data_IF_884252879024
#
_entry.id   IF_884252879024
#
_cell.length_a   1.000
_cell.length_b   1.000
_cell.length_c   1.000
_cell.angle_alpha   90.00
_cell.angle_beta   90.00
_cell.angle_gamma   90.00
#
_symmetry.space_group_name_H-M   'P 1'
#
loop_
_entity.id
_entity.type
_entity.pdbx_description
1 polymer ?
2 water ?
#
# COMPACT_ATOMS: atom_id res chain seq x y z
N UNK A 2 -17.92 -7.47 -27.42
CA UNK A 2 -17.44 -8.27 -26.31
C UNK A 2 -15.93 -8.14 -26.13
N UNK A 3 -15.49 -8.15 -24.88
CA UNK A 3 -14.07 -8.02 -24.54
C UNK A 3 -13.68 -9.10 -23.52
N UNK A 4 -12.96 -10.10 -23.99
CA UNK A 4 -12.49 -11.20 -23.15
C UNK A 4 -11.58 -10.73 -22.04
N UNK A 5 -11.77 -11.25 -20.84
CA UNK A 5 -10.91 -10.86 -19.72
C UNK A 5 -9.89 -11.96 -19.49
N UNK A 6 -8.61 -11.60 -19.63
CA UNK A 6 -7.51 -12.55 -19.44
C UNK A 6 -6.91 -12.45 -18.05
N UNK A 7 -6.19 -13.50 -17.61
CA UNK A 7 -5.56 -13.49 -16.28
C UNK A 7 -4.48 -12.41 -16.26
N UNK A 8 -4.27 -11.76 -15.12
CA UNK A 8 -3.25 -10.72 -15.03
C UNK A 8 -1.88 -11.34 -14.82
N UNK A 9 -0.90 -10.81 -15.55
CA UNK A 9 0.48 -11.27 -15.50
C UNK A 9 1.35 -10.07 -15.79
N UNK A 10 2.62 -10.11 -15.36
CA UNK A 10 3.52 -9.00 -15.60
C UNK A 10 3.84 -8.86 -17.09
N UNK A 11 3.98 -9.99 -17.77
CA UNK A 11 4.30 -9.94 -19.19
C UNK A 11 3.25 -9.19 -20.00
N UNK A 12 1.99 -9.63 -19.91
CA UNK A 12 0.91 -9.02 -20.65
C UNK A 12 0.53 -7.60 -20.21
N UNK A 13 0.89 -7.24 -18.99
CA UNK A 13 0.55 -5.92 -18.47
C UNK A 13 1.75 -4.95 -18.51
N UNK A 14 2.89 -5.42 -19.01
CA UNK A 14 4.12 -4.61 -19.06
C UNK A 14 3.98 -3.24 -19.69
N UNK A 15 3.16 -3.12 -20.73
CA UNK A 15 2.97 -1.86 -21.44
C UNK A 15 2.05 -0.84 -20.76
N UNK A 16 1.27 -1.31 -19.78
CA UNK A 16 0.33 -0.46 -19.07
C UNK A 16 0.78 -0.10 -17.67
N UNK A 17 1.63 -0.94 -17.08
CA UNK A 17 2.08 -0.68 -15.74
C UNK A 17 2.74 -1.87 -15.10
N UNK A 18 2.80 -1.87 -13.78
CA UNK A 18 3.44 -2.91 -13.01
C UNK A 18 2.45 -3.71 -12.22
N UNK A 19 2.74 -4.99 -12.02
CA UNK A 19 1.86 -5.83 -11.22
C UNK A 19 2.55 -6.02 -9.87
N UNK A 20 1.85 -5.66 -8.80
CA UNK A 20 2.37 -5.76 -7.44
C UNK A 20 2.02 -7.15 -6.91
N UNK A 21 3.02 -8.02 -6.87
CA UNK A 21 2.88 -9.40 -6.39
C UNK A 21 4.25 -9.93 -5.96
N UNK A 22 4.28 -11.08 -5.30
CA UNK A 22 5.55 -11.64 -4.88
C UNK A 22 5.92 -12.86 -5.73
N UNK A 23 4.89 -13.60 -6.16
CA UNK A 23 5.09 -14.79 -6.97
C UNK A 23 6.17 -14.63 -8.04
N UNK A 24 7.19 -15.48 -7.97
CA UNK A 24 8.31 -15.48 -8.92
C UNK A 24 9.09 -14.17 -8.97
N UNK A 25 9.12 -13.44 -7.87
CA UNK A 25 9.84 -12.17 -7.84
C UNK A 25 11.07 -12.27 -6.93
N UNK A 26 12.12 -11.53 -7.27
CA UNK A 26 13.36 -11.56 -6.49
C UNK A 26 13.21 -10.86 -5.15
N UNK A 27 13.84 -11.42 -4.12
CA UNK A 27 13.77 -10.83 -2.78
C UNK A 27 15.08 -10.97 -1.99
N UNK A 28 15.27 -10.13 -0.98
CA UNK A 28 16.45 -10.16 -0.11
C UNK A 28 16.02 -10.74 1.23
N UNK A 29 16.88 -11.54 1.85
CA UNK A 29 16.57 -12.05 3.19
C UNK A 29 17.03 -10.98 4.16
N UNK A 30 16.20 -10.66 5.14
CA UNK A 30 16.53 -9.67 6.16
C UNK A 30 16.47 -10.39 7.48
N UNK A 31 17.39 -10.05 8.39
CA UNK A 31 17.48 -10.71 9.70
C UNK A 31 17.93 -12.17 9.50
N UNK A 32 17.85 -12.97 10.55
CA UNK A 32 18.27 -14.36 10.44
C UNK A 32 17.52 -15.01 9.27
N UNK A 33 16.46 -14.34 8.82
CA UNK A 33 15.67 -14.85 7.73
C UNK A 33 14.22 -14.62 8.09
N UNK A 34 14.00 -13.83 9.14
CA UNK A 34 12.65 -13.56 9.59
C UNK A 34 11.81 -12.79 8.57
N UNK A 35 12.46 -11.95 7.75
CA UNK A 35 11.73 -11.20 6.73
C UNK A 35 12.31 -11.40 5.34
N UNK A 36 11.44 -11.44 4.35
CA UNK A 36 11.84 -11.56 2.96
C UNK A 36 11.36 -10.26 2.33
N UNK A 37 12.26 -9.50 1.72
CA UNK A 37 11.86 -8.23 1.13
C UNK A 37 11.92 -8.26 -0.39
N UNK A 38 10.75 -8.11 -1.02
CA UNK A 38 10.65 -8.09 -2.46
C UNK A 38 10.68 -6.63 -2.91
N UNK A 39 11.89 -6.16 -3.20
CA UNK A 39 12.18 -4.79 -3.62
C UNK A 39 11.54 -4.28 -4.91
N UNK A 40 11.48 -2.97 -5.03
CA UNK A 40 10.90 -2.24 -6.17
C UNK A 40 9.97 -3.02 -7.10
N UNK A 41 8.68 -2.94 -6.79
CA UNK A 41 7.63 -3.59 -7.55
C UNK A 41 6.88 -2.64 -8.46
N UNK A 42 6.89 -1.35 -8.12
CA UNK A 42 6.18 -0.37 -8.93
C UNK A 42 6.88 0.97 -9.06
N UNK A 43 6.91 1.49 -10.29
CA UNK A 43 7.55 2.78 -10.54
C UNK A 43 6.58 3.90 -10.22
N UNK A 44 6.69 4.48 -9.02
CA UNK A 44 5.82 5.58 -8.64
C UNK A 44 6.40 6.84 -9.27
N UNK A 45 5.53 7.68 -9.81
CA UNK A 45 6.00 8.92 -10.43
C UNK A 45 4.97 10.01 -10.26
N UNK A 46 5.41 11.14 -9.70
CA UNK A 46 4.52 12.27 -9.47
C UNK A 46 5.12 13.55 -10.04
N UNK A 47 4.33 14.30 -10.80
CA UNK A 47 4.78 15.56 -11.38
C UNK A 47 4.00 16.71 -10.77
N UNK A 48 4.65 17.87 -10.66
CA UNK A 48 4.02 19.07 -10.11
C UNK A 48 3.46 18.84 -8.71
N UNK A 49 4.23 18.20 -7.85
CA UNK A 49 3.79 17.93 -6.48
C UNK A 49 4.91 17.17 -5.78
N UNK A 50 5.52 17.79 -4.79
CA UNK A 50 6.61 17.20 -4.05
C UNK A 50 6.18 15.96 -3.27
N UNK A 51 4.93 15.96 -2.78
CA UNK A 51 4.46 14.83 -1.98
C UNK A 51 3.56 13.81 -2.66
N UNK A 52 3.82 12.54 -2.34
CA UNK A 52 3.04 11.43 -2.84
C UNK A 52 1.87 11.26 -1.88
N UNK A 53 0.79 10.64 -2.32
CA UNK A 53 -0.34 10.48 -1.41
C UNK A 53 -0.74 9.05 -1.19
N UNK A 54 -1.09 8.73 0.04
CA UNK A 54 -1.53 7.38 0.38
C UNK A 54 -2.95 7.46 0.91
N UNK A 55 -3.88 6.76 0.28
CA UNK A 55 -5.24 6.79 0.74
C UNK A 55 -5.89 5.42 0.61
N UNK A 56 -7.17 5.33 0.97
CA UNK A 56 -7.89 4.09 0.86
C UNK A 56 -9.17 4.33 0.09
N UNK A 57 -9.31 3.67 -1.04
CA UNK A 57 -10.52 3.81 -1.84
C UNK A 57 -11.46 2.63 -1.59
N UNK A 58 -12.61 2.90 -0.97
CA UNK A 58 -13.60 1.87 -0.71
C UNK A 58 -14.61 1.84 -1.85
N UNK A 59 -14.40 0.91 -2.79
CA UNK A 59 -15.25 0.78 -3.98
C UNK A 59 -16.36 -0.27 -3.92
N UNK A 60 -17.56 0.12 -4.35
CA UNK A 60 -18.71 -0.78 -4.38
C UNK A 60 -18.56 -1.75 -5.56
N UNK A 61 -19.27 -2.88 -5.51
CA UNK A 61 -19.17 -3.84 -6.60
C UNK A 61 -19.99 -3.37 -7.80
N UNK A 62 -19.60 -3.76 -9.00
CA UNK A 62 -20.32 -3.34 -10.20
C UNK A 62 -21.43 -4.33 -10.57
N UNK A 63 -22.42 -3.84 -11.29
CA UNK A 63 -23.53 -4.70 -11.70
C UNK A 63 -23.13 -5.64 -12.82
N UNK A 64 -23.47 -6.91 -12.64
CA UNK A 64 -23.16 -7.92 -13.64
C UNK A 64 -24.32 -8.06 -14.58
N UNK A 65 -24.06 -8.20 -15.90
CA UNK A 65 -22.77 -8.27 -16.58
C UNK A 65 -22.07 -6.91 -16.65
N UNK A 66 -20.75 -6.90 -16.49
CA UNK A 66 -19.95 -5.68 -16.54
C UNK A 66 -19.98 -5.09 -17.95
N UNK A 67 -20.11 -3.76 -18.05
CA UNK A 67 -20.17 -3.12 -19.35
C UNK A 67 -19.71 -1.67 -19.29
N UNK A 68 -18.42 -1.43 -19.52
CA UNK A 68 -17.86 -0.08 -19.46
C UNK A 68 -18.06 0.69 -20.75
N UNK A 69 -17.92 2.01 -20.68
CA UNK A 69 -18.09 2.87 -21.85
C UNK A 69 -17.23 4.12 -21.72
N UNK A 70 -16.54 4.24 -20.60
CA UNK A 70 -15.66 5.40 -20.34
C UNK A 70 -14.28 4.91 -19.91
N UNK A 71 -13.29 5.80 -20.03
CA UNK A 71 -11.91 5.48 -19.66
C UNK A 71 -11.25 6.77 -19.19
N UNK A 72 -10.44 6.70 -18.15
CA UNK A 72 -9.77 7.89 -17.65
C UNK A 72 -8.26 7.70 -17.71
N UNK A 73 -7.53 8.79 -17.62
CA UNK A 73 -6.08 8.74 -17.65
C UNK A 73 -5.52 9.89 -16.80
N UNK A 74 -4.48 9.61 -16.05
CA UNK A 74 -3.87 10.63 -15.19
C UNK A 74 -2.51 11.00 -15.78
N UNK A 75 -2.48 12.04 -16.62
CA UNK A 75 -1.24 12.48 -17.26
C UNK A 75 -0.16 12.94 -16.27
N UNK A 76 -0.59 13.42 -15.12
CA UNK A 76 0.35 13.93 -14.13
C UNK A 76 0.98 12.96 -13.13
N UNK A 77 0.50 11.72 -13.06
CA UNK A 77 1.10 10.80 -12.11
C UNK A 77 0.61 9.37 -12.21
N UNK A 78 1.36 8.44 -11.63
CA UNK A 78 1.00 7.03 -11.66
C UNK A 78 -0.07 6.77 -10.63
N UNK A 79 -0.67 5.59 -10.65
CA UNK A 79 -1.71 5.29 -9.68
C UNK A 79 -1.71 3.80 -9.38
N UNK A 80 -1.48 3.46 -8.12
CA UNK A 80 -1.43 2.07 -7.72
C UNK A 80 -2.66 1.69 -6.92
N UNK A 81 -3.02 0.42 -7.00
CA UNK A 81 -4.16 -0.12 -6.26
C UNK A 81 -3.79 -1.48 -5.72
N UNK A 82 -3.93 -1.67 -4.41
CA UNK A 82 -3.63 -2.96 -3.80
C UNK A 82 -4.77 -3.37 -2.87
N UNK A 83 -5.46 -4.47 -3.18
CA UNK A 83 -6.57 -4.90 -2.32
C UNK A 83 -6.15 -5.04 -0.86
N UNK A 85 -7.68 -6.78 1.62
CA UNK A 85 -7.83 -8.12 2.17
C UNK A 85 -7.61 -9.27 1.21
N UNK A 86 -6.83 -9.05 0.15
CA UNK A 86 -6.56 -10.11 -0.80
C UNK A 86 -7.71 -10.54 -1.71
N UNK A 87 -8.65 -9.63 -2.01
CA UNK A 87 -9.75 -10.01 -2.88
C UNK A 87 -9.41 -9.81 -4.38
N UNK A 88 -10.08 -10.57 -5.23
CA UNK A 88 -9.86 -10.48 -6.67
C UNK A 88 -10.55 -9.24 -7.24
N UNK A 89 -9.99 -8.65 -8.27
CA UNK A 89 -10.63 -7.50 -8.89
C UNK A 89 -10.30 -7.41 -10.38
N UNK A 90 -11.07 -6.59 -11.09
CA UNK A 90 -10.87 -6.47 -12.53
C UNK A 90 -10.38 -5.10 -12.97
N UNK A 91 -9.56 -5.09 -14.02
CA UNK A 91 -9.01 -3.87 -14.57
C UNK A 91 -9.12 -3.83 -16.10
N UNK A 92 -9.38 -2.65 -16.66
CA UNK A 92 -9.46 -2.49 -18.10
C UNK A 92 -8.47 -1.40 -18.43
N UNK A 93 -7.60 -1.66 -19.40
CA UNK A 93 -6.59 -0.68 -19.78
C UNK A 93 -6.48 -0.50 -21.30
N UNK A 94 -5.82 0.59 -21.70
CA UNK A 94 -5.61 0.88 -23.13
C UNK A 94 -4.59 1.99 -23.27
N UNK A 95 -3.85 2.00 -24.37
CA UNK A 95 -2.85 3.06 -24.60
C UNK A 95 -3.39 4.16 -25.52
N UNK A 96 -2.51 4.87 -26.22
CA UNK A 96 -2.97 5.93 -27.10
C UNK A 96 -2.59 7.31 -26.59
N UNK A 97 -1.93 8.09 -27.44
CA UNK A 97 -1.44 9.42 -27.11
C UNK A 97 -2.52 10.48 -26.88
N UNK A 98 -3.53 10.49 -27.76
CA UNK A 98 -4.61 11.47 -27.66
C UNK A 98 -5.88 10.89 -27.08
N UNK A 99 -6.40 9.87 -27.74
CA UNK A 99 -7.60 9.19 -27.30
C UNK A 99 -7.21 7.73 -27.15
N UNK A 100 -8.03 6.92 -26.47
CA UNK A 100 -7.68 5.51 -26.31
C UNK A 100 -7.64 4.71 -27.61
N UNK A 101 -6.47 4.16 -27.93
CA UNK A 101 -6.29 3.34 -29.13
C UNK A 101 -6.97 2.01 -28.87
N UNK A 102 -8.21 1.88 -29.32
CA UNK A 102 -8.98 0.65 -29.08
C UNK A 102 -8.29 -0.67 -29.42
N UNK A 103 -7.32 -0.66 -30.31
CA UNK A 103 -6.64 -1.90 -30.66
C UNK A 103 -5.79 -2.40 -29.48
N UNK A 104 -5.51 -1.53 -28.52
CA UNK A 104 -4.69 -1.92 -27.36
C UNK A 104 -5.52 -2.10 -26.10
N UNK A 105 -6.84 -2.09 -26.25
CA UNK A 105 -7.73 -2.22 -25.10
C UNK A 105 -7.66 -3.64 -24.55
N UNK A 106 -7.48 -3.76 -23.24
CA UNK A 106 -7.38 -5.07 -22.59
C UNK A 106 -8.08 -5.08 -21.24
N UNK A 107 -8.59 -6.26 -20.88
CA UNK A 107 -9.26 -6.45 -19.61
C UNK A 107 -8.52 -7.57 -18.88
N UNK A 108 -8.34 -7.41 -17.57
CA UNK A 108 -7.60 -8.38 -16.77
C UNK A 108 -8.26 -8.63 -15.43
N UNK A 109 -8.23 -9.87 -15.00
CA UNK A 109 -8.80 -10.26 -13.72
C UNK A 109 -7.61 -10.74 -12.88
N UNK A 110 -7.48 -10.23 -11.66
CA UNK A 110 -6.38 -10.62 -10.78
C UNK A 110 -6.67 -11.96 -10.11
N UNK A 111 -5.64 -12.57 -9.53
CA UNK A 111 -5.78 -13.83 -8.82
C UNK A 111 -6.03 -13.62 -7.33
N UNK A 112 -6.31 -12.38 -6.95
CA UNK A 112 -6.56 -12.08 -5.55
C UNK A 112 -5.30 -11.98 -4.71
N UNK A 113 -4.15 -12.12 -5.35
CA UNK A 113 -2.88 -12.07 -4.66
C UNK A 113 -1.98 -11.00 -5.28
N UNK A 114 -2.56 -10.15 -6.13
CA UNK A 114 -1.77 -9.14 -6.83
C UNK A 114 -2.41 -7.75 -6.96
N UNK A 115 -1.59 -6.72 -6.88
CA UNK A 115 -2.09 -5.37 -6.98
C UNK A 115 -1.78 -4.87 -8.37
N UNK A 116 -2.02 -3.60 -8.62
CA UNK A 116 -1.73 -3.10 -9.94
C UNK A 116 -1.22 -1.65 -9.87
N UNK A 117 -0.38 -1.28 -10.82
CA UNK A 117 0.11 0.09 -10.86
C UNK A 117 0.11 0.66 -12.28
N UNK A 118 -0.84 1.54 -12.54
CA UNK A 118 -0.98 2.18 -13.83
C UNK A 118 0.13 3.20 -14.11
N UNK A 119 0.69 3.16 -15.31
CA UNK A 119 1.73 4.10 -15.69
C UNK A 119 1.04 5.39 -16.11
N UNK A 120 1.79 6.48 -16.16
CA UNK A 120 1.27 7.79 -16.53
C UNK A 120 0.65 7.77 -17.92
N UNK A 121 -0.45 8.47 -18.08
CA UNK A 121 -1.13 8.55 -19.38
C UNK A 121 -1.81 7.30 -19.88
N UNK A 122 -1.73 6.22 -19.10
CA UNK A 122 -2.39 4.99 -19.50
C UNK A 122 -3.87 5.14 -19.23
N UNK A 123 -4.68 4.71 -20.18
CA UNK A 123 -6.12 4.78 -20.03
C UNK A 123 -6.61 3.58 -19.25
N UNK A 124 -7.38 3.83 -18.20
CA UNK A 124 -7.94 2.76 -17.41
C UNK A 124 -9.35 3.14 -16.96
N UNK A 125 -10.18 2.14 -16.72
CA UNK A 125 -11.54 2.40 -16.30
C UNK A 125 -11.52 2.81 -14.83
N UNK A 126 -12.43 3.69 -14.42
CA UNK A 126 -12.43 4.09 -13.01
C UNK A 126 -12.62 2.88 -12.10
N UNK A 127 -12.09 2.97 -10.89
CA UNK A 127 -12.12 1.92 -9.88
C UNK A 127 -13.52 1.36 -9.60
N UNK A 128 -13.59 0.07 -9.40
CA UNK A 128 -14.84 -0.61 -9.06
C UNK A 128 -14.50 -1.99 -8.53
N UNK A 129 -15.25 -2.44 -7.54
CA UNK A 129 -14.99 -3.74 -6.94
C UNK A 129 -15.64 -4.85 -7.74
N UNK A 130 -15.26 -6.08 -7.40
CA UNK A 130 -15.77 -7.27 -8.06
C UNK A 130 -16.46 -8.16 -7.04
N UNK A 131 -17.71 -8.54 -7.30
CA UNK A 131 -18.50 -9.40 -6.42
C UNK A 131 -18.95 -8.71 -5.14
N UNK A 132 -18.00 -8.21 -4.36
CA UNK A 132 -18.34 -7.56 -3.09
C UNK A 132 -17.51 -6.31 -2.78
N UNK A 133 -18.01 -5.46 -1.91
CA UNK A 133 -17.30 -4.23 -1.49
C UNK A 133 -15.81 -4.52 -1.23
N UNK A 134 -14.93 -3.61 -1.63
CA UNK A 134 -13.50 -3.82 -1.44
C UNK A 134 -12.73 -2.54 -1.12
N UNK A 135 -11.78 -2.66 -0.21
CA UNK A 135 -10.91 -1.53 0.18
C UNK A 135 -9.65 -1.65 -0.66
N UNK A 136 -9.21 -0.55 -1.25
CA UNK A 136 -8.01 -0.57 -2.07
C UNK A 136 -7.06 0.49 -1.54
N UNK A 137 -5.83 0.11 -1.24
CA UNK A 137 -4.86 1.11 -0.76
C UNK A 137 -4.35 1.76 -2.03
N UNK A 138 -4.43 3.08 -2.09
CA UNK A 138 -4.01 3.80 -3.27
C UNK A 138 -2.72 4.60 -3.06
N UNK A 139 -1.94 4.71 -4.12
CA UNK A 139 -0.68 5.45 -4.06
C UNK A 139 -0.54 6.25 -5.33
N UNK A 140 -0.95 7.52 -5.29
CA UNK A 140 -0.88 8.37 -6.47
C UNK A 140 -0.78 9.85 -6.15
N UNK A 141 -0.92 10.67 -7.18
CA UNK A 141 -0.86 12.12 -7.04
C UNK A 141 -2.23 12.61 -6.61
N UNK A 142 -3.25 12.09 -7.28
CA UNK A 142 -4.64 12.40 -6.98
C UNK A 142 -5.05 13.87 -6.92
N UNK A 143 -4.47 14.71 -7.77
CA UNK A 143 -4.84 16.11 -7.73
C UNK A 143 -5.99 16.48 -8.65
N UNK A 144 -5.92 17.67 -9.21
CA UNK A 144 -6.95 18.18 -10.12
C UNK A 144 -6.40 19.35 -10.92
N UNK A 147 -8.97 12.65 -13.83
CA UNK A 147 -8.35 13.71 -14.64
C UNK A 147 -9.00 13.84 -16.02
N UNK A 148 -8.51 13.06 -16.98
CA UNK A 148 -9.03 13.09 -18.34
C UNK A 148 -9.95 11.90 -18.67
N UNK A 149 -11.22 12.18 -18.86
CA UNK A 149 -12.17 11.13 -19.20
C UNK A 149 -12.50 11.14 -20.69
N UNK A 150 -12.60 9.97 -21.29
CA UNK A 150 -12.93 9.84 -22.71
C UNK A 150 -13.88 8.68 -22.92
N UNK A 151 -14.83 8.86 -23.84
CA UNK A 151 -15.82 7.85 -24.15
C UNK A 151 -15.28 6.85 -25.18
N UNK A 152 -15.82 5.63 -25.16
CA UNK A 152 -15.41 4.58 -26.10
C UNK A 152 -16.62 3.73 -26.45
N UNK A 153 -16.56 2.99 -27.56
CA UNK A 153 -17.72 2.15 -27.93
C UNK A 153 -18.03 1.12 -26.83
N UNK A 154 -19.28 1.11 -26.35
CA UNK A 154 -19.71 0.20 -25.28
C UNK A 154 -19.05 -1.17 -25.36
N UNK A 155 -18.50 -1.62 -24.24
CA UNK A 155 -17.81 -2.90 -24.15
C UNK A 155 -18.47 -3.81 -23.11
N UNK A 156 -18.71 -5.08 -23.46
CA UNK A 156 -19.30 -6.02 -22.50
C UNK A 156 -18.21 -7.05 -22.15
N UNK A 157 -17.74 -7.01 -20.92
CA UNK A 157 -16.69 -7.94 -20.49
C UNK A 157 -17.16 -9.40 -20.39
N UNK A 158 -16.35 -10.31 -20.90
CA UNK A 158 -16.65 -11.73 -20.88
C UNK A 158 -15.52 -12.56 -20.29
N UNK A 159 -15.88 -13.67 -19.66
CA UNK A 159 -14.92 -14.59 -19.08
C UNK A 159 -15.03 -15.93 -19.81
N UNK A 160 -13.92 -16.34 -20.41
CA UNK A 160 -13.86 -17.60 -21.16
C UNK A 160 -12.39 -17.84 -21.56
N UNK B 2 9.15 -4.84 31.99
CA UNK B 2 7.90 -5.06 31.30
C UNK B 2 7.38 -3.81 30.60
N UNK B 3 6.82 -4.01 29.40
CA UNK B 3 6.29 -2.92 28.60
C UNK B 3 4.89 -3.27 28.11
N UNK B 4 3.90 -2.64 28.71
CA UNK B 4 2.49 -2.88 28.36
C UNK B 4 2.18 -2.45 26.93
N UNK B 5 1.44 -3.30 26.23
CA UNK B 5 1.03 -3.03 24.86
C UNK B 5 -0.38 -2.43 24.84
N UNK B 6 -0.50 -1.19 24.37
CA UNK B 6 -1.81 -0.52 24.31
C UNK B 6 -2.40 -0.58 22.90
N UNK B 7 -3.72 -0.41 22.78
CA UNK B 7 -4.36 -0.44 21.46
C UNK B 7 -3.85 0.72 20.62
N UNK B 8 -3.76 0.53 19.31
CA UNK B 8 -3.28 1.57 18.41
C UNK B 8 -4.40 2.56 18.09
N UNK B 9 -4.08 3.86 18.18
CA UNK B 9 -5.02 4.92 17.89
C UNK B 9 -4.22 6.10 17.33
N UNK B 10 -4.86 6.96 16.55
CA UNK B 10 -4.19 8.11 15.97
C UNK B 10 -3.66 9.09 17.01
N UNK B 11 -4.45 9.28 18.06
CA UNK B 11 -4.07 10.20 19.11
C UNK B 11 -2.78 9.79 19.80
N UNK B 12 -2.73 8.55 20.28
CA UNK B 12 -1.57 8.03 20.99
C UNK B 12 -0.33 7.83 20.11
N UNK B 13 -0.55 7.71 18.81
CA UNK B 13 0.52 7.47 17.85
C UNK B 13 0.96 8.75 17.10
N UNK B 14 0.28 9.86 17.36
CA UNK B 14 0.56 11.13 16.70
C UNK B 14 2.00 11.58 16.62
N UNK B 15 2.75 11.34 17.69
CA UNK B 15 4.15 11.75 17.79
C UNK B 15 5.14 10.87 17.03
N UNK B 16 4.73 9.67 16.68
CA UNK B 16 5.60 8.73 16.00
C UNK B 16 5.26 8.57 14.52
N UNK B 17 4.01 8.84 14.16
CA UNK B 17 3.64 8.70 12.78
C UNK B 17 2.15 8.72 12.57
N UNK B 18 1.72 8.19 11.43
CA UNK B 18 0.30 8.16 11.07
C UNK B 18 -0.26 6.76 11.10
N UNK B 19 -1.55 6.65 11.40
CA UNK B 19 -2.23 5.37 11.43
C UNK B 19 -3.06 5.32 10.16
N UNK B 20 -2.83 4.30 9.33
CA UNK B 20 -3.57 4.15 8.10
C UNK B 20 -4.79 3.29 8.35
N UNK B 21 -5.95 3.96 8.43
CA UNK B 21 -7.24 3.30 8.67
C UNK B 21 -8.36 4.18 8.10
N UNK B 22 -9.59 3.67 8.08
CA UNK B 22 -10.71 4.47 7.59
C UNK B 22 -11.64 4.89 8.73
N UNK B 23 -11.75 4.04 9.75
CA UNK B 23 -12.62 4.35 10.87
C UNK B 23 -12.52 5.79 11.37
N UNK B 24 -13.66 6.48 11.36
CA UNK B 24 -13.75 7.87 11.83
C UNK B 24 -12.86 8.85 11.05
N UNK B 25 -12.61 8.55 9.79
CA UNK B 25 -11.81 9.43 8.94
C UNK B 25 -12.68 10.06 7.86
N UNK B 26 -12.33 11.27 7.44
CA UNK B 26 -13.13 11.95 6.41
C UNK B 26 -12.85 11.42 5.00
N UNK B 27 -13.91 11.37 4.19
CA UNK B 27 -13.78 10.87 2.83
C UNK B 27 -14.68 11.61 1.85
N UNK B 28 -14.36 11.47 0.56
CA UNK B 28 -15.14 12.09 -0.52
C UNK B 28 -15.89 10.99 -1.25
N UNK B 29 -17.12 11.29 -1.67
CA UNK B 29 -17.87 10.32 -2.46
C UNK B 29 -17.43 10.52 -3.90
N UNK B 30 -17.14 9.43 -4.60
CA UNK B 30 -16.74 9.49 -6.00
C UNK B 30 -17.78 8.67 -6.77
N UNK B 31 -18.15 9.15 -7.96
CA UNK B 31 -19.18 8.51 -8.79
C UNK B 31 -20.53 8.65 -8.10
N UNK B 32 -21.52 7.90 -8.58
CA UNK B 32 -22.86 7.90 -8.03
C UNK B 32 -22.77 7.74 -6.52
N UNK B 33 -21.65 7.17 -6.08
CA UNK B 33 -21.41 6.90 -4.68
C UNK B 33 -20.77 5.53 -4.61
N UNK B 34 -20.34 5.06 -5.77
CA UNK B 34 -19.70 3.75 -5.90
C UNK B 34 -18.42 3.63 -5.10
N UNK B 35 -17.68 4.73 -4.99
CA UNK B 35 -16.42 4.74 -4.25
C UNK B 35 -16.38 5.80 -3.17
N UNK B 36 -15.76 5.47 -2.05
CA UNK B 36 -15.58 6.41 -0.96
C UNK B 36 -14.05 6.56 -0.91
N UNK B 37 -13.56 7.78 -1.02
CA UNK B 37 -12.12 8.02 -1.01
C UNK B 37 -11.66 8.69 0.27
N UNK B 38 -10.85 7.99 1.07
CA UNK B 38 -10.33 8.53 2.32
C UNK B 38 -8.95 9.10 2.02
N UNK B 39 -8.89 10.38 1.67
CA UNK B 39 -7.64 11.03 1.29
C UNK B 39 -6.58 11.24 2.36
N UNK B 40 -5.36 11.49 1.89
CA UNK B 40 -4.18 11.73 2.72
C UNK B 40 -4.17 11.14 4.12
N UNK B 41 -3.73 9.89 4.22
CA UNK B 41 -3.65 9.19 5.49
C UNK B 41 -2.25 9.13 6.05
N UNK B 42 -1.24 9.27 5.20
CA UNK B 42 0.15 9.22 5.66
C UNK B 42 1.09 10.18 4.93
N UNK B 43 1.92 10.87 5.70
CA UNK B 43 2.88 11.80 5.11
C UNK B 43 4.12 11.07 4.64
N UNK B 44 4.17 10.76 3.36
CA UNK B 44 5.32 10.07 2.78
C UNK B 44 6.42 11.11 2.58
N UNK B 45 7.65 10.77 2.94
CA UNK B 45 8.75 11.72 2.79
C UNK B 45 10.02 10.99 2.45
N UNK B 46 10.64 11.34 1.34
CA UNK B 46 11.89 10.70 0.93
C UNK B 46 12.97 11.74 0.61
N UNK B 47 14.15 11.56 1.17
CA UNK B 47 15.28 12.45 0.97
C UNK B 47 16.37 11.76 0.15
N UNK B 48 17.08 12.54 -0.67
CA UNK B 48 18.16 12.03 -1.52
C UNK B 48 17.74 10.82 -2.37
N UNK B 49 16.62 10.97 -3.07
CA UNK B 49 16.11 9.90 -3.91
C UNK B 49 14.79 10.40 -4.51
N UNK B 50 14.78 10.63 -5.80
CA UNK B 50 13.58 11.14 -6.45
C UNK B 50 12.43 10.15 -6.44
N UNK B 51 12.77 8.86 -6.44
CA UNK B 51 11.73 7.82 -6.46
C UNK B 51 11.39 7.13 -5.14
N UNK B 52 10.08 6.95 -4.93
CA UNK B 52 9.55 6.27 -3.76
C UNK B 52 9.57 4.78 -4.10
N UNK B 53 9.57 3.92 -3.09
CA UNK B 53 9.60 2.49 -3.36
C UNK B 53 8.39 1.75 -2.81
N UNK B 54 7.87 0.81 -3.60
CA UNK B 54 6.73 0.00 -3.17
C UNK B 54 7.20 -1.45 -3.14
N UNK B 55 7.15 -2.10 -1.99
CA UNK B 55 7.58 -3.47 -1.90
C UNK B 55 6.65 -4.29 -1.01
N UNK B 56 6.96 -5.57 -0.87
CA UNK B 56 6.18 -6.45 -0.03
C UNK B 56 7.14 -7.16 0.92
N UNK B 57 6.98 -6.94 2.21
CA UNK B 57 7.83 -7.58 3.21
C UNK B 57 7.11 -8.73 3.86
N UNK B 58 7.56 -9.95 3.57
CA UNK B 58 6.94 -11.13 4.15
C UNK B 58 7.68 -11.48 5.43
N UNK B 59 7.10 -11.11 6.57
CA UNK B 59 7.69 -11.35 7.87
C UNK B 59 7.16 -12.55 8.67
N UNK B 60 8.09 -13.31 9.24
CA UNK B 60 7.77 -14.49 10.04
C UNK B 60 7.27 -14.04 11.41
N UNK B 61 6.51 -14.90 12.11
CA UNK B 61 5.99 -14.55 13.45
C UNK B 61 7.10 -14.62 14.48
N UNK B 62 6.99 -13.82 15.54
CA UNK B 62 8.00 -13.80 16.59
C UNK B 62 7.72 -14.85 17.66
N UNK B 63 8.77 -15.24 18.38
CA UNK B 63 8.65 -16.21 19.45
C UNK B 63 8.00 -15.56 20.66
N UNK B 64 6.97 -16.20 21.21
CA UNK B 64 6.26 -15.68 22.38
C UNK B 64 6.87 -16.30 23.62
N UNK B 65 7.06 -15.53 24.70
CA UNK B 65 6.74 -14.10 24.85
C UNK B 65 7.72 -13.18 24.11
N UNK B 66 7.19 -12.12 23.52
CA UNK B 66 7.99 -11.16 22.75
C UNK B 66 8.94 -10.41 23.67
N UNK B 67 10.17 -10.19 23.22
CA UNK B 67 11.13 -9.48 24.04
C UNK B 67 12.23 -8.85 23.17
N UNK B 68 12.02 -7.57 22.85
CA UNK B 68 12.95 -6.82 22.01
C UNK B 68 14.12 -6.27 22.79
N UNK B 69 15.19 -5.92 22.08
CA UNK B 69 16.38 -5.35 22.69
C UNK B 69 17.09 -4.39 21.77
N UNK B 70 16.57 -4.25 20.55
CA UNK B 70 17.16 -3.35 19.56
C UNK B 70 16.08 -2.46 18.95
N UNK B 71 16.49 -1.36 18.34
CA UNK B 71 15.58 -0.42 17.71
C UNK B 71 16.30 0.22 16.52
N UNK B 72 15.58 0.42 15.43
CA UNK B 72 16.15 1.03 14.23
C UNK B 72 15.46 2.35 13.90
N UNK B 73 16.12 3.18 13.11
CA UNK B 73 15.56 4.46 12.71
C UNK B 73 16.04 4.79 11.31
N UNK B 74 15.15 5.30 10.46
CA UNK B 74 15.52 5.66 9.10
C UNK B 74 15.53 7.19 9.00
N UNK B 75 16.69 7.81 9.22
CA UNK B 75 16.77 9.27 9.15
C UNK B 75 16.47 9.84 7.77
N UNK B 76 16.67 9.06 6.73
CA UNK B 76 16.44 9.56 5.38
C UNK B 76 15.03 9.44 4.78
N UNK B 77 14.10 8.76 5.45
CA UNK B 77 12.78 8.64 4.88
C UNK B 77 11.78 7.94 5.75
N UNK B 78 10.49 8.17 5.47
CA UNK B 78 9.38 7.56 6.22
C UNK B 78 9.25 6.10 5.82
N UNK B 79 8.47 5.33 6.57
CA UNK B 79 8.30 3.92 6.24
C UNK B 79 6.92 3.45 6.69
N UNK B 80 6.11 3.03 5.72
CA UNK B 80 4.76 2.59 6.03
C UNK B 80 4.62 1.09 5.89
N UNK B 81 3.70 0.54 6.66
CA UNK B 81 3.43 -0.90 6.63
C UNK B 81 1.93 -1.11 6.69
N UNK B 82 1.41 -1.85 5.72
CA UNK B 82 -0.02 -2.14 5.68
C UNK B 82 -0.24 -3.64 5.46
N UNK B 83 -0.86 -4.34 6.43
CA UNK B 83 -1.11 -5.77 6.29
C UNK B 83 -1.82 -6.06 4.99
N UNK B 85 -3.54 -8.88 4.23
CA UNK B 85 -4.82 -9.55 4.40
C UNK B 85 -5.60 -9.18 5.68
N UNK B 86 -5.35 -7.99 6.22
CA UNK B 86 -6.06 -7.55 7.40
C UNK B 86 -5.72 -8.23 8.72
N UNK B 87 -4.48 -8.67 8.86
CA UNK B 87 -4.08 -9.31 10.11
C UNK B 87 -3.57 -8.31 11.14
N UNK B 88 -3.70 -8.67 12.42
CA UNK B 88 -3.24 -7.85 13.52
C UNK B 88 -1.74 -7.91 13.62
N UNK B 89 -1.10 -6.83 14.04
CA UNK B 89 0.35 -6.86 14.22
C UNK B 89 0.79 -5.90 15.30
N UNK B 90 2.01 -6.08 15.78
CA UNK B 90 2.49 -5.22 16.87
C UNK B 90 3.62 -4.29 16.45
N UNK B 91 3.67 -3.12 17.08
CA UNK B 91 4.72 -2.15 16.80
C UNK B 91 5.29 -1.56 18.10
N UNK B 92 6.60 -1.28 18.10
CA UNK B 92 7.23 -0.66 19.27
C UNK B 92 7.94 0.57 18.75
N UNK B 93 7.64 1.71 19.35
CA UNK B 93 8.23 2.98 18.93
C UNK B 93 8.85 3.79 20.07
N UNK B 94 9.65 4.78 19.70
CA UNK B 94 10.32 5.65 20.68
C UNK B 94 10.97 6.83 19.96
N UNK B 95 11.01 7.98 20.63
CA UNK B 95 11.63 9.18 20.07
C UNK B 95 13.09 9.34 20.49
N UNK B 96 13.61 10.57 20.46
CA UNK B 96 14.99 10.81 20.84
C UNK B 96 15.86 11.21 19.67
N UNK B 97 16.56 12.34 19.80
CA UNK B 97 17.42 12.84 18.72
C UNK B 97 18.71 12.05 18.46
N UNK B 98 19.37 11.60 19.52
CA UNK B 98 20.61 10.85 19.39
C UNK B 98 20.37 9.34 19.53
N UNK B 99 19.92 8.95 20.71
CA UNK B 99 19.62 7.56 20.99
C UNK B 99 18.16 7.55 21.43
N UNK B 100 17.55 6.36 21.49
CA UNK B 100 16.15 6.27 21.89
C UNK B 100 15.86 6.72 23.33
N UNK B 101 15.05 7.76 23.46
CA UNK B 101 14.66 8.30 24.76
C UNK B 101 13.67 7.32 25.41
N UNK B 102 14.20 6.41 26.22
CA UNK B 102 13.39 5.40 26.88
C UNK B 102 12.06 5.86 27.48
N UNK B 103 11.99 7.11 27.94
CA UNK B 103 10.74 7.56 28.54
C UNK B 103 9.61 7.67 27.51
N UNK B 104 9.96 7.65 26.23
CA UNK B 104 8.97 7.77 25.16
C UNK B 104 8.73 6.44 24.45
N UNK B 105 9.25 5.35 24.99
CA UNK B 105 9.07 4.03 24.37
C UNK B 105 7.62 3.57 24.53
N UNK B 106 7.02 3.12 23.44
CA UNK B 106 5.62 2.65 23.47
C UNK B 106 5.46 1.43 22.60
N UNK B 107 4.51 0.59 23.00
CA UNK B 107 4.18 -0.63 22.28
C UNK B 107 2.69 -0.55 21.91
N UNK B 108 2.35 -0.93 20.69
CA UNK B 108 0.96 -0.90 20.23
C UNK B 108 0.59 -2.12 19.42
N UNK B 109 -0.63 -2.60 19.64
CA UNK B 109 -1.13 -3.74 18.88
C UNK B 109 -2.29 -3.18 18.06
N UNK B 110 -2.30 -3.50 16.76
CA UNK B 110 -3.36 -2.99 15.89
C UNK B 110 -4.62 -3.84 15.99
N UNK B 111 -5.73 -3.31 15.48
CA UNK B 111 -7.00 -4.03 15.51
C UNK B 111 -7.21 -4.89 14.27
N UNK B 112 -6.16 -5.05 13.47
CA UNK B 112 -6.27 -5.85 12.26
C UNK B 112 -6.89 -5.10 11.10
N UNK B 113 -7.28 -3.85 11.33
CA UNK B 113 -7.89 -3.05 10.28
C UNK B 113 -7.13 -1.72 10.06
N UNK B 114 -5.89 -1.66 10.54
CA UNK B 114 -5.09 -0.45 10.43
C UNK B 114 -3.61 -0.67 10.11
N UNK B 115 -3.06 0.22 9.30
CA UNK B 115 -1.66 0.13 8.95
C UNK B 115 -0.91 1.14 9.78
N UNK B 116 0.36 1.31 9.49
CA UNK B 116 1.14 2.25 10.25
C UNK B 116 2.15 2.96 9.36
N UNK B 117 2.48 4.20 9.72
CA UNK B 117 3.48 4.95 8.98
C UNK B 117 4.43 5.68 9.91
N UNK B 118 5.64 5.16 10.03
CA UNK B 118 6.66 5.76 10.89
C UNK B 118 7.20 7.06 10.29
N UNK B 119 7.35 8.08 11.14
CA UNK B 119 7.90 9.35 10.70
C UNK B 119 9.41 9.24 10.69
N UNK B 120 10.09 10.13 9.95
CA UNK B 120 11.56 10.12 9.88
C UNK B 120 12.22 10.20 11.24
N UNK B 121 13.28 9.43 11.42
CA UNK B 121 14.05 9.42 12.66
C UNK B 121 13.37 8.80 13.83
N UNK B 122 12.15 8.32 13.64
CA UNK B 122 11.46 7.68 14.76
C UNK B 122 12.07 6.31 14.95
N UNK B 123 12.33 5.94 16.19
CA UNK B 123 12.90 4.63 16.46
C UNK B 123 11.79 3.61 16.54
N UNK B 124 11.94 2.52 15.80
CA UNK B 124 10.96 1.46 15.82
C UNK B 124 11.67 0.12 15.74
N UNK B 125 11.03 -0.92 16.25
CA UNK B 125 11.62 -2.24 16.23
C UNK B 125 11.52 -2.81 14.80
N UNK B 126 12.50 -3.62 14.38
CA UNK B 126 12.42 -4.18 13.02
C UNK B 126 11.14 -5.00 12.85
N UNK B 127 10.60 -5.02 11.63
CA UNK B 127 9.35 -5.72 11.32
C UNK B 127 9.35 -7.17 11.76
N UNK B 128 8.18 -7.63 12.20
CA UNK B 128 7.98 -9.00 12.62
C UNK B 128 6.47 -9.23 12.66
N UNK B 129 6.05 -10.43 12.31
CA UNK B 129 4.63 -10.75 12.31
C UNK B 129 4.17 -11.15 13.68
N UNK B 130 2.86 -11.29 13.84
CA UNK B 130 2.26 -11.67 15.11
C UNK B 130 1.40 -12.91 14.89
N UNK B 131 1.65 -13.96 15.67
CA UNK B 131 0.89 -15.21 15.57
C UNK B 131 1.25 -16.03 14.33
N UNK B 132 1.04 -15.48 13.14
CA UNK B 132 1.36 -16.21 11.91
C UNK B 132 2.00 -15.34 10.83
N UNK B 133 2.65 -15.98 9.87
CA UNK B 133 3.33 -15.25 8.78
C UNK B 133 2.41 -14.19 8.17
N UNK B 134 2.99 -13.05 7.83
CA UNK B 134 2.21 -11.96 7.29
C UNK B 134 2.91 -11.14 6.20
N UNK B 135 2.16 -10.76 5.18
CA UNK B 135 2.69 -9.92 4.09
C UNK B 135 2.36 -8.47 4.41
N UNK B 136 3.34 -7.60 4.27
CA UNK B 136 3.12 -6.20 4.57
C UNK B 136 3.51 -5.39 3.35
N UNK B 137 2.62 -4.53 2.88
CA UNK B 137 2.97 -3.69 1.73
C UNK B 137 3.75 -2.54 2.33
N UNK B 138 4.95 -2.30 1.81
CA UNK B 138 5.78 -1.25 2.34
C UNK B 138 5.93 -0.09 1.40
N UNK B 139 6.04 1.11 1.97
CA UNK B 139 6.19 2.33 1.20
C UNK B 139 7.26 3.18 1.84
N UNK B 140 8.48 3.10 1.33
CA UNK B 140 9.58 3.86 1.91
C UNK B 140 10.73 4.12 0.93
N UNK B 141 11.84 4.66 1.45
CA UNK B 141 13.02 4.93 0.66
C UNK B 141 13.82 3.63 0.53
N UNK B 142 13.96 2.94 1.65
CA UNK B 142 14.67 1.67 1.67
C UNK B 142 16.08 1.60 1.10
N UNK B 143 16.86 2.66 1.26
CA UNK B 143 18.21 2.61 0.74
C UNK B 143 19.27 2.11 1.72
N UNK B 144 20.47 2.67 1.61
CA UNK B 144 21.58 2.32 2.50
C UNK B 144 22.66 3.41 2.45
N UNK B 147 18.73 1.10 8.67
CA UNK B 147 19.74 2.16 8.66
C UNK B 147 20.51 2.26 9.97
N UNK B 148 19.96 2.96 10.96
CA UNK B 148 20.60 3.14 12.27
C UNK B 148 20.06 2.23 13.38
N UNK B 149 20.84 1.24 13.81
CA UNK B 149 20.40 0.35 14.89
C UNK B 149 21.04 0.74 16.22
N UNK B 150 20.26 0.65 17.28
CA UNK B 150 20.73 0.99 18.62
C UNK B 150 20.16 0.02 19.63
N UNK B 151 20.98 -0.35 20.61
CA UNK B 151 20.59 -1.27 21.67
C UNK B 151 19.84 -0.54 22.79
N UNK B 152 18.98 -1.28 23.49
CA UNK B 152 18.23 -0.73 24.62
C UNK B 152 18.04 -1.80 25.68
N UNK B 153 17.79 -1.41 26.93
CA UNK B 153 17.58 -2.42 27.98
C UNK B 153 16.46 -3.40 27.64
N UNK B 154 16.77 -4.70 27.63
CA UNK B 154 15.79 -5.73 27.28
C UNK B 154 14.38 -5.40 27.77
N UNK B 155 13.40 -5.54 26.87
CA UNK B 155 12.00 -5.26 27.18
C UNK B 155 11.13 -6.48 26.90
N UNK B 156 10.25 -6.81 27.84
CA UNK B 156 9.34 -7.95 27.68
C UNK B 156 7.94 -7.37 27.50
N UNK B 157 7.38 -7.52 26.30
CA UNK B 157 6.04 -7.00 26.03
C UNK B 157 4.95 -7.76 26.76
N UNK B 158 3.99 -7.03 27.33
CA UNK B 158 2.88 -7.62 28.04
C UNK B 158 1.53 -7.06 27.60
N UNK B 159 0.51 -7.91 27.74
CA UNK B 159 -0.85 -7.54 27.38
C UNK B 159 -1.72 -7.55 28.63
N UNK B 160 -2.33 -6.41 28.92
CA UNK B 160 -3.19 -6.25 30.08
C UNK B 160 -3.84 -4.86 30.04
#
# INVERSE_FOLDING_TARGET
XKLQVLPLSQEAFSAYGDVIETQQRDFFHINNGLVERYHDLALVEILEQDRTLISINRAQPANLPLTIHELERHPLGTQAFIPXKGEVFVVVVALGDDKPDLSTLRAFITNGEQGVNYHRNVWHHPLFAWQRVTDFLTIDRGGSDNCDVESIPEQELCFALEHHHHHH
XKLQVLPLSQEAFSAYGDVIETQQRDFFHINNGLVERYHDLALVEILEQDRTLISINRAQPANLPLTIHELERHPLGTQAFIPXKGEVFVVVVALGDDKPDLSTLRAFITNGEQGVNYHRNVWHHPLFAWQRVTDFLTIDRGGSDNCDVESIPEQELCFALEHHHHHH
#
